data_IF_350168362116
#
_entry.id   IF_350168362116
#
_cell.length_a   1.000
_cell.length_b   1.000
_cell.length_c   1.000
_cell.angle_alpha   90.00
_cell.angle_beta   90.00
_cell.angle_gamma   90.00
#
_symmetry.space_group_name_H-M   'P 1'
#
loop_
_entity.id
_entity.type
_entity.pdbx_description
1 polymer ?
#
# COMPACT_ATOMS: atom_id res chain seq x y z
N UNK A 1 0.62 -30.56 16.99
CA UNK A 1 -0.95 -30.31 15.73
C UNK A 1 -1.36 -29.00 15.18
N UNK A 2 -1.25 -28.62 14.38
CA UNK A 2 -1.49 -27.78 13.43
C UNK A 2 -2.82 -27.87 12.50
N UNK A 3 -3.70 -27.29 12.61
CA UNK A 3 -5.49 -27.37 12.84
C UNK A 3 -5.72 -27.50 11.32
N UNK A 4 -6.73 -28.92 11.41
CA UNK A 4 -7.63 -29.35 10.21
C UNK A 4 -8.41 -28.30 9.36
N UNK A 5 -7.69 -27.20 9.13
CA UNK A 5 -8.69 -26.07 8.81
C UNK A 5 -7.63 -25.29 7.89
N UNK A 6 -7.10 -25.54 6.66
CA UNK A 6 -6.26 -24.76 5.47
C UNK A 6 -7.53 -23.80 4.99
N UNK A 7 -7.75 -22.58 5.59
CA UNK A 7 -8.40 -21.16 5.50
C UNK A 7 -7.90 -20.85 3.59
N UNK A 8 -8.95 -21.14 3.02
CA UNK A 8 -8.70 -20.45 1.74
C UNK A 8 -8.82 -18.48 1.81
N UNK A 9 -8.10 -17.85 1.56
CA UNK A 9 -8.36 -16.50 1.65
C UNK A 9 -9.73 -15.76 1.40
N UNK A 10 -9.87 -15.11 2.27
CA UNK A 10 -11.17 -14.38 1.53
C UNK A 10 -11.45 -13.91 0.39
N UNK A 11 -10.39 -13.57 -0.21
CA UNK A 11 -10.65 -13.29 -1.45
C UNK A 11 -11.14 -14.32 -2.38
N UNK A 12 -10.63 -15.77 -2.42
CA UNK A 12 -11.18 -17.07 -2.83
C UNK A 12 -12.55 -17.88 -2.21
N UNK A 13 -12.62 -16.94 -0.98
CA UNK A 13 -14.02 -17.42 -0.58
C UNK A 13 -15.55 -16.53 -1.11
N UNK A 14 -15.40 -15.17 -0.80
CA UNK A 14 -16.73 -14.06 -0.74
C UNK A 14 -16.21 -13.67 -2.50
N UNK A 15 -16.88 -14.64 -2.99
CA UNK A 15 -17.04 -14.74 -4.62
C UNK A 15 -19.31 -14.16 -4.13
N UNK A 16 -19.24 -13.30 -5.13
CA UNK A 16 -20.49 -12.93 -5.69
C UNK A 16 -21.02 -13.03 -6.80
N UNK A 17 -22.35 -13.32 -6.76
CA UNK A 17 -23.60 -13.32 -8.06
C UNK A 17 -23.48 -12.29 -8.81
N UNK A 18 -22.80 -12.13 -10.17
CA UNK A 18 -23.10 -10.96 -11.18
C UNK A 18 -24.48 -11.09 -11.82
N UNK A 19 -25.16 -9.84 -12.48
CA UNK A 19 -26.24 -9.78 -12.70
C UNK A 19 -26.77 -11.03 -13.62
N UNK A 20 -25.78 -12.07 -14.00
CA UNK A 20 -25.14 -12.94 -15.18
C UNK A 20 -25.51 -14.11 -13.87
N UNK A 21 -25.59 -14.48 -12.63
CA UNK A 21 -25.20 -15.60 -12.20
C UNK A 21 -24.04 -16.23 -11.96
N UNK A 22 -23.08 -15.67 -12.59
CA UNK A 22 -21.51 -16.04 -12.33
C UNK A 22 -20.73 -15.55 -11.27
N UNK A 23 -20.15 -16.10 -10.39
CA UNK A 23 -19.36 -16.23 -9.17
C UNK A 23 -18.17 -15.47 -9.67
N UNK A 24 -17.91 -13.94 -9.10
CA UNK A 24 -16.77 -13.01 -9.75
C UNK A 24 -16.33 -12.81 -7.93
N UNK A 25 -14.84 -13.01 -7.84
CA UNK A 25 -14.33 -12.94 -6.88
C UNK A 25 -14.18 -11.00 -6.28
N UNK A 26 -14.41 -11.07 -5.25
CA UNK A 26 -14.93 -9.62 -4.91
C UNK A 26 -13.25 -8.74 -4.80
N UNK A 27 -12.93 -8.26 -5.70
CA UNK A 27 -11.35 -7.35 -6.00
C UNK A 27 -11.72 -6.02 -4.85
N UNK A 28 -11.07 -5.61 -3.80
CA UNK A 28 -11.00 -4.34 -3.08
C UNK A 28 -10.95 -3.56 -4.65
N UNK A 29 -12.04 -2.18 -3.72
CA UNK A 29 -11.90 -1.19 -4.53
C UNK A 29 -11.10 -0.16 -4.23
N UNK A 30 -10.30 0.74 -5.64
CA UNK A 30 -9.63 1.94 -5.12
C UNK A 30 -11.09 2.79 -5.40
N UNK A 31 -10.36 3.83 -4.65
CA UNK A 31 -10.85 5.33 -3.65
C UNK A 31 -10.42 6.09 -4.49
N UNK A 32 -11.33 7.08 -5.22
CA UNK A 32 -10.23 8.37 -5.75
C UNK A 32 -11.14 9.50 -5.23
N UNK A 33 -10.28 10.43 -4.84
CA UNK A 33 -10.86 11.82 -4.16
C UNK A 33 -9.96 12.47 -4.76
N UNK A 34 -10.34 14.01 -4.93
CA UNK A 34 -9.58 14.81 -5.71
C UNK A 34 -8.58 14.45 -6.46
N UNK A 35 -8.30 13.48 -7.70
CA UNK A 35 -7.28 12.69 -7.78
C UNK A 35 -6.58 11.92 -6.81
N UNK A 36 -6.49 11.73 -5.54
CA UNK A 36 -5.39 10.98 -5.17
C UNK A 36 -6.47 9.91 -5.02
N UNK A 37 -6.10 8.31 -5.40
CA UNK A 37 -5.91 7.09 -5.40
C UNK A 37 -5.50 6.35 -4.06
N UNK A 38 -6.31 6.08 -3.48
CA UNK A 38 -5.70 4.94 -2.42
C UNK A 38 -6.91 3.78 -2.49
N UNK A 39 -6.35 3.01 -2.06
CA UNK A 39 -6.72 1.51 -0.99
C UNK A 39 -6.73 1.22 0.08
N UNK A 40 -7.68 0.53 0.72
CA UNK A 40 -7.47 0.10 2.23
C UNK A 40 -7.73 -1.16 1.80
N UNK A 41 -7.22 -1.97 3.41
CA UNK A 41 -6.72 -3.10 3.60
C UNK A 41 -7.10 -2.96 5.37
N UNK A 42 -7.29 -4.48 5.48
CA UNK A 42 -7.34 -4.65 7.51
C UNK A 42 -6.90 -5.62 7.55
N UNK A 43 -6.13 -5.49 8.42
CA UNK A 43 -4.98 -5.82 9.62
C UNK A 43 -4.16 -7.36 8.80
N UNK A 44 -5.17 -8.51 8.85
CA UNK A 44 -4.15 -9.87 8.33
C UNK A 44 -4.39 -9.52 7.12
N UNK A 45 -5.21 -9.05 6.38
CA UNK A 45 -5.46 -8.66 5.09
C UNK A 45 -3.77 -8.23 4.17
N UNK A 46 -3.08 -7.74 4.80
CA UNK A 46 -1.86 -7.35 4.19
C UNK A 46 -0.91 -8.61 4.85
N UNK A 47 -0.70 -9.61 4.71
CA UNK A 47 -0.54 -10.43 4.56
C UNK A 47 -0.57 -11.46 3.58
N UNK A 48 -1.53 -11.14 3.20
CA UNK A 48 -1.92 -11.43 1.31
C UNK A 48 -1.18 -10.96 0.60
N UNK A 49 -0.18 -11.44 0.14
CA UNK A 49 1.00 -10.73 -1.35
C UNK A 49 -0.06 -10.31 -2.04
N UNK A 50 -1.44 -11.16 -2.54
CA UNK A 50 -1.76 -10.69 -3.91
C UNK A 50 -2.76 -10.07 -4.00
N UNK A 51 -3.31 -9.89 -2.60
CA UNK A 51 -3.89 -8.50 -2.04
C UNK A 51 -3.51 -7.49 -2.50
N UNK A 52 -1.84 -7.40 -1.50
CA UNK A 52 -1.19 -6.50 -1.84
C UNK A 52 -1.08 -5.69 -3.41
N UNK A 53 -0.28 -6.93 -3.76
CA UNK A 53 -0.15 -6.62 -5.62
C UNK A 53 -1.09 -5.91 -6.37
N UNK A 54 -2.28 -6.12 -6.22
CA UNK A 54 -3.98 -6.32 -6.90
C UNK A 54 -3.96 -4.51 -6.94
N UNK A 55 -2.72 -3.71 -5.72
CA UNK A 55 -2.89 -2.70 -5.86
C UNK A 55 -1.95 -1.75 -6.68
N UNK A 56 -0.92 -2.53 -6.82
CA UNK A 56 0.42 -2.13 -7.46
C UNK A 56 -0.01 -1.18 -9.18
N UNK A 57 0.70 -0.17 -9.07
CA UNK A 57 0.47 1.04 -10.31
C UNK A 57 -0.55 1.74 -10.02
N UNK A 58 -2.02 0.82 -9.19
CA UNK A 58 -3.01 1.41 -9.48
C UNK A 58 -3.61 3.04 -8.21
N UNK A 59 -2.61 3.10 -7.36
CA UNK A 59 -2.81 3.38 -5.97
C UNK A 59 -2.01 4.45 -5.61
N UNK A 60 -1.71 5.61 -5.17
CA UNK A 60 -0.86 6.91 -4.52
C UNK A 60 -0.42 6.06 -3.01
N UNK A 61 -1.62 5.92 -2.56
CA UNK A 61 -1.27 5.40 -1.15
C UNK A 61 -2.09 3.60 -0.60
N UNK A 62 -1.29 3.42 -0.12
CA UNK A 62 -2.98 1.59 0.70
C UNK A 62 -2.46 2.30 2.35
N UNK A 63 -3.60 2.29 2.73
CA UNK A 63 -3.93 2.44 4.29
C UNK A 63 -4.12 1.31 4.61
N UNK A 64 -3.71 0.56 5.55
CA UNK A 64 -3.73 -0.59 6.31
C UNK A 64 -4.20 -0.13 7.85
N UNK A 65 -5.79 -0.55 8.19
CA UNK A 65 -6.69 -0.13 9.63
C UNK A 65 -5.80 -1.48 10.07
N UNK A 66 -5.25 -1.46 11.35
CA UNK A 66 -4.89 -2.57 12.39
C UNK A 66 -5.47 -2.47 13.84
N UNK A 67 -5.66 -3.28 14.08
CA UNK A 67 -5.84 -3.85 16.10
C UNK A 67 -4.87 -4.93 16.25
N UNK A 68 -2.94 -4.92 16.09
CA UNK A 68 -2.63 -5.47 15.78
C UNK A 68 -1.67 -5.56 17.07
N UNK A 69 -0.80 -6.17 18.00
CA UNK A 69 -0.10 -6.06 18.91
C UNK A 69 1.36 -6.63 18.52
N UNK A 70 1.37 -7.41 16.75
CA UNK A 70 2.60 -7.96 16.49
C UNK A 70 3.54 -6.86 15.87
N UNK A 71 3.85 -5.87 16.13
CA UNK A 71 4.40 -5.06 15.72
C UNK A 71 5.30 -5.17 14.72
N UNK A 72 6.14 -6.11 14.81
CA UNK A 72 7.74 -6.51 14.55
C UNK A 72 7.13 -7.42 12.61
N UNK A 73 6.22 -8.17 13.04
CA UNK A 73 5.52 -8.51 11.24
C UNK A 73 4.84 -7.52 10.89
N UNK A 74 4.30 -6.98 11.42
CA UNK A 74 3.77 -5.71 10.51
C UNK A 74 4.49 -4.44 9.95
N UNK A 75 5.84 -4.31 10.70
CA UNK A 75 6.77 -3.51 10.32
C UNK A 75 7.05 -4.02 9.19
N UNK A 76 7.70 -5.17 8.86
CA UNK A 76 8.28 -6.13 7.76
C UNK A 76 7.29 -6.33 6.54
N UNK A 77 6.39 -6.36 7.26
CA UNK A 77 4.98 -6.04 6.01
C UNK A 77 4.57 -4.80 5.34
N UNK A 78 4.99 -3.57 6.04
CA UNK A 78 4.75 -2.24 5.89
C UNK A 78 5.69 -1.92 4.83
N UNK A 79 6.78 -2.51 5.46
CA UNK A 79 8.34 -2.22 4.02
C UNK A 79 8.15 -2.80 3.09
N UNK A 80 7.59 -4.14 3.18
CA UNK A 80 7.46 -4.84 1.94
C UNK A 80 6.31 -4.36 1.10
N UNK A 81 4.97 -3.73 1.91
CA UNK A 81 4.08 -3.40 1.12
C UNK A 81 4.09 -2.31 0.23
N UNK A 82 5.45 -1.13 0.53
CA UNK A 82 5.89 -0.20 0.51
C UNK A 82 6.40 -0.02 -0.77
N UNK A 83 6.80 -1.05 -1.13
CA UNK A 83 8.07 -1.58 -1.99
C UNK A 83 6.65 -2.36 -3.71
N UNK A 84 6.31 -3.52 -3.13
CA UNK A 84 5.73 -4.46 -3.23
C UNK A 84 4.44 -3.57 -4.79
N UNK A 85 4.26 -2.68 -3.75
CA UNK A 85 2.95 -1.97 -4.64
C UNK A 85 3.75 -0.46 -5.20
N UNK A 86 4.82 -0.49 -4.65
CA UNK A 86 5.18 1.19 -4.46
C UNK A 86 4.35 2.49 -4.98
N UNK A 87 4.32 2.63 -3.39
CA UNK A 87 2.93 3.60 -2.94
C UNK A 87 3.35 4.05 -1.70
N UNK A 88 2.65 4.97 -0.95
CA UNK A 88 2.50 5.55 0.25
C UNK A 88 1.88 4.23 0.83
N UNK A 89 2.57 3.90 1.64
CA UNK A 89 1.73 3.15 2.79
C UNK A 89 1.75 2.98 4.22
N UNK A 90 0.30 3.65 4.20
CA UNK A 90 -0.07 3.91 5.98
C UNK A 90 -0.54 3.02 6.53
N UNK A 91 0.22 2.73 7.79
CA UNK A 91 -0.49 2.22 8.70
C UNK A 91 -1.30 2.99 9.87
N UNK A 92 -2.58 2.47 10.15
CA UNK A 92 -3.31 3.07 11.13
C UNK A 92 -3.25 1.93 12.12
N UNK A 93 -2.48 2.04 13.31
CA UNK A 93 -3.09 0.88 14.06
C UNK A 93 -3.85 1.40 15.84
N UNK A 94 -4.04 0.85 16.26
CA UNK A 94 -4.75 1.36 17.42
C UNK A 94 -4.16 1.95 18.57
N UNK A 95 -4.43 2.76 19.47
CA UNK A 95 -3.02 3.56 20.19
C UNK A 95 -2.52 2.74 21.65
N UNK A 96 -2.98 1.83 21.54
CA UNK A 96 -2.27 0.56 23.02
C UNK A 96 -1.10 0.23 22.26
N UNK A 97 -1.05 -0.41 21.00
CA UNK A 97 0.29 -1.20 20.68
C UNK A 97 1.00 -0.13 19.83
N UNK A 98 0.11 1.07 19.19
CA UNK A 98 0.88 1.86 18.15
C UNK A 98 1.49 1.35 16.93
N UNK A 99 2.90 2.06 16.68
CA UNK A 99 3.29 2.41 15.64
C UNK A 99 2.40 2.58 14.12
N UNK A 100 2.12 3.34 14.54
CA UNK A 100 0.97 3.99 13.33
C UNK A 100 1.88 4.73 12.32
N UNK A 101 1.84 4.67 10.86
CA UNK A 101 3.72 4.81 10.38
C UNK A 101 2.39 5.44 8.62
N UNK A 102 3.43 6.39 8.04
CA UNK A 102 3.63 6.57 6.64
C UNK A 102 4.64 6.26 6.16
N UNK A 103 4.98 4.74 5.42
CA UNK A 103 5.85 4.18 4.46
C UNK A 103 6.05 4.83 3.59
N UNK A 104 7.28 5.12 2.90
CA UNK A 104 7.75 6.25 1.47
C UNK A 104 8.22 4.89 0.91
N UNK A 105 8.30 4.60 -0.01
CA UNK A 105 9.48 3.88 -1.67
C UNK A 105 10.73 4.41 -1.52
N UNK A 106 11.33 5.39 -0.82
CA UNK A 106 12.37 6.15 -0.68
C UNK A 106 13.53 5.32 -1.19
N UNK A 107 14.01 5.91 -2.09
CA UNK A 107 15.92 5.55 -1.98
C UNK A 107 16.73 5.35 -0.72
N UNK A 108 16.82 6.77 0.03
CA UNK A 108 17.08 7.32 1.22
C UNK A 108 16.91 6.29 2.54
N UNK A 109 16.99 5.99 2.99
CA UNK A 109 16.73 4.97 4.65
C UNK A 109 16.28 6.07 5.31
N UNK A 110 16.29 7.59 5.68
CA UNK A 110 16.04 8.16 6.59
C UNK A 110 14.13 9.42 5.84
N UNK A 111 14.41 9.23 4.45
CA UNK A 111 13.29 9.34 4.09
C UNK A 111 12.12 8.24 4.05
N UNK A 112 12.32 7.47 3.99
CA UNK A 112 11.53 6.21 4.34
C UNK A 112 10.53 5.96 5.11
N UNK A 113 10.55 6.56 6.32
CA UNK A 113 9.31 6.71 6.95
C UNK A 113 8.83 8.18 7.32
N UNK A 114 8.03 9.10 6.65
CA UNK A 114 7.31 10.14 6.60
C UNK A 114 7.24 10.48 8.14
N UNK A 115 6.31 9.67 8.90
CA UNK A 115 5.61 9.87 9.93
C UNK A 115 5.61 8.56 10.73
N UNK A 116 6.25 8.18 11.86
CA UNK A 116 6.02 7.21 12.83
C UNK A 116 5.52 7.95 14.45
N UNK A 117 4.76 7.05 14.81
CA UNK A 117 4.06 7.39 16.21
C UNK A 117 3.92 6.23 16.76
N UNK A 118 4.94 5.98 18.26
CA UNK A 118 4.28 4.92 19.36
C UNK A 118 3.26 4.87 19.90
N UNK A 119 3.39 3.77 20.50
CA UNK A 119 1.79 3.81 21.22
C UNK A 119 1.95 4.83 22.76
N UNK A 120 0.47 5.05 23.36
CA UNK A 120 0.65 5.21 24.60
C UNK A 120 -0.45 5.86 25.12
N UNK A 121 -0.32 6.72 26.20
CA UNK A 121 -2.08 6.74 27.50
C UNK A 121 -2.80 7.79 26.29
N UNK A 122 -1.95 8.42 25.55
CA UNK A 122 -3.22 9.55 25.19
C UNK A 122 -3.72 9.31 23.34
N UNK A 123 -4.34 9.33 23.32
CA UNK A 123 -4.83 9.97 21.39
C UNK A 123 -4.05 10.80 20.89
N UNK A 124 -3.36 10.25 19.34
CA UNK A 124 -2.79 11.05 18.91
C UNK A 124 -3.58 11.33 17.53
N UNK A 125 -3.44 13.13 17.32
CA UNK A 125 -3.54 13.40 15.63
C UNK A 125 -2.56 13.56 14.87
N UNK A 126 -1.80 12.88 13.62
CA UNK A 126 -0.49 12.64 13.36
C UNK A 126 -1.22 13.02 11.66
N UNK A 127 -0.78 14.75 11.26
CA UNK A 127 -0.89 15.29 9.96
C UNK A 127 0.78 14.94 9.03
N UNK A 128 0.35 14.38 8.12
CA UNK A 128 1.51 15.02 7.02
C UNK A 128 1.14 15.21 5.51
N UNK A 129 1.96 15.66 4.90
CA UNK A 129 1.60 16.16 3.77
C UNK A 129 2.95 14.96 2.66
N UNK A 130 1.83 14.36 1.42
CA UNK A 130 2.40 13.19 0.72
C UNK A 130 2.74 13.87 -0.38
N UNK A 131 3.19 13.63 -1.15
CA UNK A 131 3.76 14.07 -2.58
C UNK A 131 3.38 12.92 -3.67
N UNK A 132 2.23 13.51 -4.23
CA UNK A 132 1.77 12.53 -5.18
C UNK A 132 2.21 12.22 -6.53
N UNK A 133 2.76 13.47 -6.98
CA UNK A 133 2.93 14.54 -8.13
C UNK A 133 4.14 14.13 -8.19
N UNK A 134 5.13 14.10 -7.65
CA UNK A 134 6.99 13.18 -7.44
C UNK A 134 6.74 11.91 -7.77
N UNK A 135 6.29 11.55 -6.69
CA UNK A 135 5.30 9.65 -7.14
C UNK A 135 4.83 9.28 -8.44
N UNK A 136 4.34 10.19 -8.77
CA UNK A 136 3.66 10.02 -10.54
C UNK A 136 4.68 9.76 -11.60
N UNK A 137 5.14 11.47 -11.31
CA UNK A 137 5.85 11.74 -12.08
C UNK A 137 7.61 10.31 -12.28
N UNK A 138 8.16 9.29 -11.14
CA UNK A 138 8.98 8.92 -10.74
C UNK A 138 8.20 7.90 -11.86
N UNK A 139 7.35 7.21 -11.69
CA UNK A 139 6.19 6.19 -12.14
C UNK A 139 6.01 5.83 -13.44
N UNK A 140 6.03 7.38 -13.95
CA UNK A 140 5.30 7.80 -15.40
C UNK A 140 7.02 7.36 -16.37
N UNK A 141 8.00 7.56 -15.86
CA UNK A 141 9.12 7.57 -17.04
C UNK A 141 8.92 6.27 -17.76
N UNK A 142 9.56 6.60 -19.10
CA UNK A 142 9.77 5.85 -20.30
C UNK A 142 10.96 4.25 -19.67
N UNK A 143 11.78 5.20 -19.41
CA UNK A 143 13.30 4.69 -18.72
C UNK A 143 12.84 3.49 -17.21
N UNK A 144 13.07 2.12 -17.47
CA UNK A 144 12.59 1.69 -15.99
C UNK A 144 14.36 1.02 -15.25
N UNK A 145 15.43 2.10 -15.48
CA UNK A 145 16.55 2.09 -15.12
C UNK A 145 16.70 3.38 -13.98
N UNK A 146 17.28 2.61 -13.06
CA UNK A 146 17.30 4.34 -11.71
C UNK A 146 18.37 5.03 -12.11
N UNK A 147 18.43 6.08 -11.92
CA UNK A 147 19.41 7.08 -11.99
C UNK A 147 20.13 7.31 -10.44
N UNK A 148 20.86 7.54 -10.04
CA UNK A 148 21.88 8.00 -9.02
C UNK A 148 20.96 8.86 -7.84
N UNK A 149 20.49 10.43 -8.32
CA UNK A 149 19.62 11.07 -8.07
C UNK A 149 17.90 11.03 -7.47
N UNK A 150 17.56 9.65 -8.34
CA UNK A 150 16.41 9.21 -7.93
C UNK A 150 16.06 9.33 -6.32
N UNK A 151 14.56 10.04 -6.18
CA UNK A 151 14.34 10.12 -4.26
C UNK A 151 13.76 8.48 -4.08
N UNK A 152 13.31 7.94 -5.43
CA UNK A 152 12.49 6.59 -5.06
C UNK A 152 13.23 5.09 -5.22
N UNK A 153 12.69 3.77 -5.09
CA UNK A 153 13.45 3.09 -5.06
C UNK A 153 13.20 2.89 -6.63
N UNK A 154 13.94 1.34 -7.33
CA UNK A 154 13.72 1.36 -8.53
C UNK A 154 11.43 0.62 -8.50
N UNK A 155 11.51 0.46 -9.62
CA UNK A 155 10.17 0.19 -9.82
C UNK A 155 10.04 -1.75 -10.13
N UNK A 156 8.81 -1.82 -8.70
CA UNK A 156 8.43 -3.62 -9.12
C UNK A 156 8.48 -4.41 -10.35
N UNK A 157 9.18 -5.46 -10.46
CA UNK A 157 8.49 -5.96 -11.72
C UNK A 157 7.38 -5.95 -12.48
N UNK A 158 7.51 -5.98 -13.41
CA UNK A 158 6.01 -6.02 -13.90
C UNK A 158 4.93 -5.21 -13.85
N UNK A 159 5.53 -3.79 -13.19
CA UNK A 159 5.12 -2.47 -12.86
C UNK A 159 4.37 -1.61 -14.02
N UNK A 160 2.63 -1.29 -13.83
CA UNK A 160 2.21 -0.68 -14.80
C UNK A 160 1.19 0.36 -13.88
N UNK A 161 1.67 1.19 -14.63
CA UNK A 161 0.90 2.50 -13.94
C UNK A 161 -0.80 2.56 -14.87
N UNK A 162 -1.88 2.61 -13.75
CA UNK A 162 -3.08 3.18 -14.39
C UNK A 162 -3.16 4.32 -15.06
N UNK A 163 -3.66 4.56 -16.18
CA UNK A 163 -4.19 5.57 -17.01
C UNK A 163 -4.56 6.98 -16.13
N UNK A 164 -5.25 6.81 -15.29
CA UNK A 164 -5.50 7.86 -14.35
C UNK A 164 -4.53 8.50 -13.45
N UNK A 165 -3.68 7.80 -13.24
CA UNK A 165 -2.43 8.06 -12.37
C UNK A 165 -0.81 8.83 -13.42
N UNK A 166 -1.08 7.97 -14.45
CA UNK A 166 0.43 8.51 -15.48
C UNK A 166 0.05 9.78 -15.85
N UNK A 167 1.28 10.59 -15.97
CA UNK A 167 1.77 11.75 -16.31
C UNK A 167 1.95 11.74 -17.72
N UNK A 168 1.90 12.67 -18.58
CA UNK A 168 1.80 12.83 -20.00
C UNK A 168 2.22 14.48 -20.26
N UNK A 169 3.24 14.96 -20.60
CA UNK A 169 4.27 13.89 -21.24
C UNK A 169 5.29 13.36 -19.93
N UNK A 170 6.34 13.11 -20.07
CA UNK A 170 7.29 13.05 -19.16
C UNK A 170 7.91 13.73 -18.73
N UNK A 171 8.35 14.71 -17.69
CA UNK A 171 8.70 15.81 -17.16
C UNK A 171 10.27 15.40 -17.57
N UNK A 172 10.83 16.49 -18.10
CA UNK A 172 12.27 16.33 -18.98
C UNK A 172 13.28 15.72 -17.60
#
# INVERSE_FOLDING_TARGET
>A
MIGLYGKKWDFSRTKYKNKKGQFKVLKKPIYIHNNFHFGVMVCSELQNSKSRISFQGKVDALSVLSWNQDLETFSTLIESAALDVHAYTILVNNRSYGDSRIRVPAKQSFNRDLARVRGGENDFVVAATIDIKELRAFQSRSTRWTQDDDKFKPLPEGFVISTGRKLSPPIK
#
